data_IF_640281120381
#
_entry.id   IF_640281120381
#
_cell.length_a   1.000
_cell.length_b   1.000
_cell.length_c   1.000
_cell.angle_alpha   90.00
_cell.angle_beta   90.00
_cell.angle_gamma   90.00
#
_symmetry.space_group_name_H-M   'P 1'
#
loop_
_entity.id
_entity.type
_entity.pdbx_description
1 polymer ?
#
# COMPACT_ATOMS: atom_id res chain seq x y z
N UNK A 1 6.52 -52.04 -9.99
CA UNK A 1 6.27 -51.06 -10.58
C UNK A 1 4.32 -50.50 -9.82
N UNK A 2 4.11 -51.51 -8.61
CA UNK A 2 3.29 -50.98 -8.21
C UNK A 2 3.26 -50.14 -6.41
N UNK A 3 4.23 -50.54 -5.94
CA UNK A 3 4.74 -50.01 -4.23
C UNK A 3 5.04 -48.52 -4.32
N UNK A 4 6.14 -47.90 -5.33
CA UNK A 4 6.41 -46.55 -6.09
C UNK A 4 5.40 -45.34 -5.77
N UNK A 5 4.36 -46.26 -6.83
CA UNK A 5 3.27 -45.12 -7.31
C UNK A 5 2.17 -45.08 -6.73
N UNK A 6 2.03 -46.10 -5.49
CA UNK A 6 1.52 -45.87 -4.66
C UNK A 6 2.19 -45.70 -2.68
N UNK A 7 3.12 -44.81 -3.52
CA UNK A 7 3.99 -44.05 -1.67
C UNK A 7 3.93 -45.46 -0.99
N UNK A 8 3.87 -46.81 -0.75
CA UNK A 8 4.13 -47.40 0.57
C UNK A 8 5.66 -47.81 0.84
N UNK A 9 6.46 -47.12 0.43
CA UNK A 9 7.47 -47.30 0.91
C UNK A 9 8.62 -46.42 0.57
N UNK A 10 7.77 -45.00 0.86
CA UNK A 10 8.53 -43.62 0.48
C UNK A 10 8.85 -43.16 2.26
N UNK A 11 10.26 -43.81 2.71
CA UNK A 11 11.02 -42.85 3.63
C UNK A 11 10.57 -41.64 3.35
N UNK A 12 10.12 -40.46 3.70
CA UNK A 12 9.62 -38.57 3.39
C UNK A 12 11.23 -38.04 3.34
N UNK A 13 12.22 -38.66 2.60
CA UNK A 13 13.20 -37.54 2.34
C UNK A 13 12.70 -37.03 0.67
N UNK A 14 11.56 -37.12 0.23
CA UNK A 14 11.03 -35.90 -0.71
C UNK A 14 11.09 -34.58 -0.12
N UNK A 15 12.32 -34.44 0.03
CA UNK A 15 12.83 -32.75 -0.06
C UNK A 15 11.92 -32.47 -0.91
N UNK A 16 10.59 -31.36 -0.44
CA UNK A 16 9.29 -30.73 -0.87
C UNK A 16 10.05 -29.52 -1.31
N UNK A 17 10.77 -29.47 -2.94
CA UNK A 17 11.48 -27.38 -2.76
C UNK A 17 10.34 -26.89 -2.38
N UNK A 18 10.86 -25.92 -1.28
CA UNK A 18 9.68 -25.24 -0.85
C UNK A 18 9.91 -24.23 -1.49
N UNK A 19 9.21 -23.74 -2.32
CA UNK A 19 8.77 -22.72 -3.03
C UNK A 19 9.22 -21.28 -2.45
N UNK A 20 10.45 -20.68 -2.83
CA UNK A 20 10.49 -19.52 -2.15
C UNK A 20 10.01 -18.32 -2.91
N UNK A 21 9.26 -17.57 -2.39
CA UNK A 21 8.58 -16.50 -2.93
C UNK A 21 9.10 -15.03 -2.42
N UNK A 22 10.14 -14.97 -2.97
CA UNK A 22 11.26 -13.80 -2.99
C UNK A 22 10.36 -12.41 -2.97
N UNK A 23 10.08 -12.44 -2.32
CA UNK A 23 8.66 -10.74 -2.53
C UNK A 23 10.20 -9.81 -1.94
N UNK A 24 11.13 -9.32 -2.54
CA UNK A 24 11.89 -8.40 -3.01
C UNK A 24 10.97 -7.14 -2.66
N UNK A 25 11.18 -6.31 -1.74
CA UNK A 25 10.81 -5.21 -1.60
C UNK A 25 11.07 -4.28 -2.74
N UNK A 26 10.29 -3.49 -3.98
CA UNK A 26 10.87 -2.99 -4.39
C UNK A 26 11.27 -1.41 -4.19
N UNK A 27 12.57 -1.70 -4.25
CA UNK A 27 13.47 -0.56 -3.38
C UNK A 27 14.10 0.50 -4.72
N UNK A 28 13.70 1.11 -5.52
CA UNK A 28 14.51 1.52 -6.42
C UNK A 28 13.88 3.29 -6.32
N UNK A 29 14.50 3.71 -6.40
CA UNK A 29 14.29 5.57 -6.35
C UNK A 29 13.92 5.57 -7.72
N UNK A 30 12.65 7.00 -7.79
CA UNK A 30 11.68 6.73 -9.20
C UNK A 30 12.12 8.23 -9.16
N UNK A 31 11.88 8.49 -10.55
CA UNK A 31 12.11 9.98 -11.24
C UNK A 31 11.02 10.70 -10.20
N UNK A 32 11.99 11.49 -9.73
CA UNK A 32 11.07 13.01 -9.36
C UNK A 32 10.46 12.50 -7.85
N UNK A 33 11.59 11.49 -7.45
CA UNK A 33 11.50 11.27 -5.60
C UNK A 33 12.76 10.32 -5.31
N UNK A 34 13.61 10.62 -4.38
CA UNK A 34 14.41 10.43 -3.61
C UNK A 34 14.12 8.73 -2.91
N UNK A 35 14.49 7.91 -2.89
CA UNK A 35 14.30 6.68 -2.08
C UNK A 35 13.70 7.06 -0.36
N UNK A 36 15.14 7.95 0.05
CA UNK A 36 14.69 8.49 1.46
C UNK A 36 12.98 9.33 1.62
N UNK A 37 12.52 10.25 0.41
CA UNK A 37 11.30 10.94 0.59
C UNK A 37 10.35 9.63 0.46
N UNK A 38 10.19 8.80 -0.36
CA UNK A 38 9.48 7.63 -0.75
C UNK A 38 9.10 6.72 0.62
N UNK A 39 10.55 6.33 1.57
CA UNK A 39 10.04 5.46 2.87
C UNK A 39 9.79 6.12 3.73
N UNK A 40 9.89 8.02 3.93
CA UNK A 40 9.38 8.82 4.85
C UNK A 40 8.14 8.83 4.33
N UNK A 41 7.15 8.78 3.64
CA UNK A 41 5.79 8.87 3.19
C UNK A 41 5.24 7.55 3.60
N UNK A 42 5.62 7.00 3.57
CA UNK A 42 5.21 5.12 3.68
C UNK A 42 5.53 4.95 4.96
N UNK A 43 5.96 5.63 5.48
CA UNK A 43 5.94 5.10 7.47
C UNK A 43 5.62 5.80 8.21
N UNK A 44 4.71 6.91 7.42
CA UNK A 44 3.90 7.79 8.10
C UNK A 44 2.69 6.73 9.03
N UNK A 45 2.19 7.12 9.91
CA UNK A 45 1.17 6.58 10.91
C UNK A 45 -0.13 6.84 9.79
N UNK A 46 -0.97 5.92 9.71
CA UNK A 46 -2.61 6.47 8.99
C UNK A 46 -3.20 7.58 9.67
N UNK A 47 -3.06 7.59 11.12
CA UNK A 47 -3.56 8.90 11.62
C UNK A 47 -3.08 10.24 11.38
N UNK A 48 -2.09 10.42 10.95
CA UNK A 48 -1.31 11.50 10.42
C UNK A 48 -1.89 11.93 8.83
N UNK A 49 -2.47 10.79 8.10
CA UNK A 49 -2.53 10.30 7.16
C UNK A 49 -3.97 11.01 7.12
N UNK A 50 -4.75 10.77 7.51
CA UNK A 50 -5.92 10.74 8.07
C UNK A 50 -6.31 12.43 8.32
N UNK A 51 -5.85 12.56 9.54
CA UNK A 51 -6.11 14.20 9.93
C UNK A 51 -5.44 15.52 9.02
N UNK A 52 -4.69 14.46 7.90
CA UNK A 52 -4.07 15.73 6.51
C UNK A 52 -5.42 15.20 5.31
N UNK A 53 -5.93 14.26 5.65
CA UNK A 53 -7.52 14.27 4.78
C UNK A 53 -8.15 14.92 4.98
N UNK A 54 -8.49 14.35 6.57
CA UNK A 54 -9.74 15.90 6.81
C UNK A 54 -9.15 17.53 6.96
N UNK A 55 -8.13 17.62 6.80
CA UNK A 55 -7.88 19.08 6.74
C UNK A 55 -8.04 19.47 5.36
N UNK A 56 -7.68 18.72 4.38
CA UNK A 56 -7.98 19.10 2.92
C UNK A 56 -9.31 19.02 2.77
N UNK A 57 -10.61 18.03 3.24
CA UNK A 57 -11.62 18.16 3.00
C UNK A 57 -12.88 18.97 4.07
N UNK A 58 -12.06 19.60 5.00
CA UNK A 58 -12.28 21.16 5.71
C UNK A 58 -11.88 21.68 4.28
N UNK A 59 -10.99 22.23 4.20
CA UNK A 59 -10.82 23.12 3.17
C UNK A 59 -11.57 23.72 2.09
N UNK A 60 -11.75 22.27 1.35
CA UNK A 60 -12.83 22.43 0.47
C UNK A 60 -13.89 22.62 0.72
N UNK A 61 -14.74 21.77 1.72
CA UNK A 61 -15.77 22.71 2.20
C UNK A 61 -16.32 24.20 2.52
N UNK A 62 -15.06 25.23 2.85
CA UNK A 62 -14.79 26.33 3.64
C UNK A 62 -15.28 26.71 2.14
N UNK A 63 -14.16 26.39 1.22
CA UNK A 63 -14.06 26.98 0.26
C UNK A 63 -15.86 26.95 -1.02
N UNK A 64 -16.30 25.90 -0.60
CA UNK A 64 -17.58 25.72 -1.36
C UNK A 64 -18.80 26.70 -0.57
N UNK A 65 -18.39 26.98 0.54
CA UNK A 65 -19.44 27.31 1.40
C UNK A 65 -19.41 28.99 1.07
N UNK A 66 -17.87 29.58 0.68
CA UNK A 66 -17.51 30.62 0.46
C UNK A 66 -17.89 30.84 -0.69
N UNK A 67 -17.92 30.41 -1.92
CA UNK A 67 -18.19 30.73 -3.20
C UNK A 67 -19.95 30.77 -2.96
N UNK A 68 -20.58 29.81 -2.84
CA UNK A 68 -21.91 30.28 -2.36
C UNK A 68 -22.75 31.25 -1.37
N UNK A 69 -21.68 31.41 -0.42
CA UNK A 69 -21.89 32.70 0.29
C UNK A 69 -21.62 34.05 -0.50
N UNK A 70 -20.66 34.54 -1.12
CA UNK A 70 -20.26 35.25 -2.20
C UNK A 70 -21.63 35.45 -3.22
N UNK A 71 -21.85 34.17 -4.06
CA UNK A 71 -23.09 34.36 -4.90
C UNK A 71 -24.41 34.54 -4.28
N UNK A 72 -24.60 34.31 -3.11
CA UNK A 72 -25.73 34.71 -2.46
C UNK A 72 -25.77 36.06 -1.67
N UNK A 73 -24.78 36.74 -1.75
CA UNK A 73 -24.74 38.09 -1.11
C UNK A 73 -24.75 39.19 -3.08
N UNK A 74 -24.46 38.41 -3.94
CA UNK A 74 -24.00 39.48 -4.86
C UNK A 74 -25.21 39.27 -5.82
N UNK A 75 -26.24 38.38 -5.61
CA UNK A 75 -27.40 38.30 -6.06
C UNK A 75 -28.40 38.84 -5.83
#
# INVERSE_FOLDING_TARGET
MYRKQHKKDAAAEAVKKRRRATKKPYSRSIVGATLEVIQKRRAEKPDVCDAAREAALRYVQYLTMFTLLIWRNIK
#
